data_IF_732417763534
#
_entry.id   IF_732417763534
#
_cell.length_a   1.000
_cell.length_b   1.000
_cell.length_c   1.000
_cell.angle_alpha   90.00
_cell.angle_beta   90.00
_cell.angle_gamma   90.00
#
_symmetry.space_group_name_H-M   'P 1'
#
loop_
_entity.id
_entity.type
_entity.pdbx_description
1 polymer ?
#
# COMPACT_ATOMS: atom_id res chain seq x y z
N UNK A 1 19.45 7.57 -3.51
CA UNK A 1 19.55 6.84 -5.30
C UNK A 1 21.52 6.90 -5.21
N UNK A 2 21.86 5.91 -5.26
CA UNK A 2 23.73 5.59 -5.63
C UNK A 2 23.51 6.50 -7.24
N UNK A 3 24.67 7.26 -7.34
CA UNK A 3 25.43 7.54 -8.64
C UNK A 3 25.55 7.07 -9.30
N UNK A 4 24.55 5.92 -10.14
CA UNK A 4 24.93 5.07 -10.93
C UNK A 4 24.46 5.87 -12.18
N UNK A 5 25.24 5.82 -12.88
CA UNK A 5 25.50 6.24 -14.64
C UNK A 5 24.39 6.07 -15.50
N UNK A 6 23.02 6.89 -15.69
CA UNK A 6 21.96 7.08 -16.10
C UNK A 6 21.75 7.27 -17.31
N UNK A 7 22.15 6.58 -18.68
CA UNK A 7 22.04 6.14 -19.73
C UNK A 7 21.47 7.50 -20.70
N UNK A 8 21.84 7.78 -21.35
CA UNK A 8 21.42 8.91 -22.39
C UNK A 8 19.99 8.55 -22.60
N UNK A 9 19.22 9.89 -23.61
CA UNK A 9 17.60 9.60 -23.67
C UNK A 9 17.92 9.08 -25.08
N UNK A 10 18.94 9.40 -26.05
CA UNK A 10 19.40 8.14 -27.10
C UNK A 10 19.26 6.86 -26.97
N UNK A 11 20.05 6.60 -25.99
CA UNK A 11 20.31 5.27 -25.92
C UNK A 11 19.23 4.68 -25.09
N UNK A 12 18.26 4.94 -24.16
CA UNK A 12 17.28 4.84 -23.93
C UNK A 12 16.43 4.80 -25.17
N UNK A 13 16.21 5.19 -25.95
CA UNK A 13 15.43 4.90 -26.87
C UNK A 13 15.06 4.31 -28.21
N UNK A 14 16.77 3.24 -27.70
CA UNK A 14 17.47 2.88 -28.42
C UNK A 14 17.12 1.05 -27.87
N UNK A 15 18.03 0.69 -26.47
CA UNK A 15 17.81 0.01 -25.95
C UNK A 15 16.99 -0.62 -24.99
N UNK A 16 15.18 0.68 -25.07
CA UNK A 16 14.26 0.57 -23.90
C UNK A 16 14.19 0.40 -22.33
N UNK A 17 15.64 -0.25 -22.53
CA UNK A 17 15.09 -0.77 -20.51
C UNK A 17 16.89 -0.47 -20.50
N UNK A 18 17.09 -0.44 -18.90
CA UNK A 18 18.29 0.00 -18.37
C UNK A 18 17.53 -0.81 -17.02
N UNK A 19 18.93 -1.51 -16.74
CA UNK A 19 18.88 -2.88 -15.57
C UNK A 19 20.00 -2.03 -14.44
N UNK A 20 19.47 -1.44 -13.51
CA UNK A 20 20.58 -1.08 -12.57
C UNK A 20 21.26 -2.33 -12.31
N UNK A 21 22.30 -1.85 -11.61
CA UNK A 21 23.21 -3.34 -11.28
C UNK A 21 23.79 -3.11 -9.82
N UNK A 22 23.27 -2.20 -8.67
CA UNK A 22 23.35 -1.92 -7.86
C UNK A 22 22.43 -3.08 -7.23
N UNK A 23 23.14 -3.33 -6.10
CA UNK A 23 22.17 -4.76 -4.60
C UNK A 23 21.41 -4.00 -4.84
N UNK A 24 20.28 -5.04 -4.95
CA UNK A 24 18.84 -5.03 -4.39
C UNK A 24 18.54 -4.41 -2.84
N UNK A 25 17.94 -3.14 -3.11
CA UNK A 25 17.59 -2.33 -1.51
C UNK A 25 16.28 -3.27 -1.39
N UNK A 26 16.39 -3.52 -0.23
CA UNK A 26 15.81 -4.57 0.56
C UNK A 26 14.91 -3.47 1.85
N UNK A 27 13.97 -3.21 1.92
CA UNK A 27 12.92 -2.47 2.50
C UNK A 27 13.62 -2.76 4.37
N UNK A 28 13.52 -1.79 5.26
CA UNK A 28 13.46 -2.02 7.03
C UNK A 28 14.44 -3.16 7.02
N UNK A 29 15.74 -3.18 6.15
CA UNK A 29 16.73 -4.02 6.39
C UNK A 29 17.62 -3.57 7.53
N UNK A 30 17.48 -2.94 8.12
CA UNK A 30 18.27 -2.33 9.56
C UNK A 30 17.56 -2.53 10.78
N UNK A 31 15.85 -2.62 10.46
CA UNK A 31 15.43 -2.22 11.50
C UNK A 31 15.08 -4.02 11.89
N UNK A 32 15.52 -4.83 10.61
CA UNK A 32 15.08 -6.34 11.22
C UNK A 32 17.05 -6.91 11.49
N UNK A 33 17.84 -6.56 11.24
CA UNK A 33 19.05 -6.74 11.38
C UNK A 33 19.73 -5.93 12.80
N UNK A 34 18.88 -5.05 13.43
CA UNK A 34 19.23 -4.52 14.19
C UNK A 34 18.23 -3.46 15.05
N UNK A 35 16.98 -4.47 15.73
CA UNK A 35 16.18 -3.78 16.25
C UNK A 35 16.13 -3.22 17.04
N UNK A 36 16.81 -2.52 17.83
CA UNK A 36 17.02 -2.21 18.95
C UNK A 36 17.43 -0.91 18.96
N UNK A 37 18.67 -0.95 17.81
CA UNK A 37 19.20 0.81 17.33
C UNK A 37 18.36 0.89 16.21
N UNK A 38 17.64 0.52 15.70
CA UNK A 38 16.51 0.16 14.55
C UNK A 38 15.07 0.23 14.76
N UNK A 39 14.17 0.70 16.20
CA UNK A 39 13.32 0.12 15.72
C UNK A 39 12.11 0.79 14.93
N UNK A 40 10.98 0.05 14.90
CA UNK A 40 9.79 0.39 14.00
C UNK A 40 8.84 1.75 14.57
N UNK A 41 8.73 2.46 14.11
CA UNK A 41 7.96 3.65 14.82
C UNK A 41 6.13 3.23 15.17
N UNK A 42 6.23 2.30 15.88
CA UNK A 42 4.96 1.88 16.55
C UNK A 42 4.98 1.72 18.10
N UNK A 43 4.29 1.29 18.68
CA UNK A 43 4.71 1.80 20.29
C UNK A 43 5.57 0.40 20.67
N UNK A 44 5.03 -0.75 20.38
CA UNK A 44 6.29 -2.03 20.71
C UNK A 44 7.40 -2.13 20.32
N UNK A 45 7.88 -0.64 19.30
CA UNK A 45 9.16 -1.27 18.76
C UNK A 45 9.02 -1.58 17.35
N UNK A 46 8.26 -2.58 17.31
CA UNK A 46 8.38 -4.08 16.46
C UNK A 46 7.12 -3.78 15.16
N UNK A 47 6.91 -4.55 14.13
CA UNK A 47 5.35 -4.55 13.53
C UNK A 47 4.57 -5.43 14.36
N UNK A 48 3.44 -4.67 14.32
CA UNK A 48 2.35 -5.04 14.79
C UNK A 48 1.29 -5.59 14.48
N UNK A 49 1.45 -7.55 14.44
CA UNK A 49 0.17 -8.41 14.20
C UNK A 49 -0.90 -8.02 15.14
N UNK A 50 -0.75 -7.57 16.38
CA UNK A 50 -2.14 -7.13 17.02
C UNK A 50 -1.95 -5.44 17.01
N UNK A 51 -3.23 -4.71 17.06
CA UNK A 51 -3.14 -3.06 17.69
C UNK A 51 -3.72 -3.17 18.76
N UNK A 52 -2.77 -3.21 19.88
CA UNK A 52 -3.71 -2.51 21.52
C UNK A 52 -5.01 -1.19 21.03
N UNK A 53 -4.26 -0.71 20.18
CA UNK A 53 -5.01 1.01 20.40
C UNK A 53 -6.11 0.66 19.71
N UNK A 54 -5.99 -0.04 18.70
CA UNK A 54 -7.29 -0.30 17.99
C UNK A 54 -8.66 -1.03 18.46
N UNK A 55 -7.88 -2.23 19.42
CA UNK A 55 -8.70 -2.73 20.66
C UNK A 55 -9.70 -2.29 21.85
N UNK A 56 -8.74 -1.45 22.09
CA UNK A 56 -9.27 -0.34 22.66
C UNK A 56 -9.92 0.42 22.47
N UNK A 57 -10.52 0.90 21.14
CA UNK A 57 -11.53 1.54 20.71
C UNK A 57 -12.59 0.64 20.87
N UNK A 58 -12.59 -0.65 20.86
CA UNK A 58 -14.14 -1.27 20.35
C UNK A 58 -14.95 -1.22 19.71
N UNK A 59 -14.62 -0.69 18.24
CA UNK A 59 -14.92 -0.16 17.21
C UNK A 59 -15.60 -1.60 16.15
N UNK A 60 -16.37 -1.89 15.79
CA UNK A 60 -16.67 -3.50 14.88
C UNK A 60 -16.28 -3.46 13.89
N UNK A 61 -16.13 -2.37 13.19
CA UNK A 61 -15.99 -2.46 11.63
C UNK A 61 -14.37 -2.63 11.50
N UNK A 62 -13.44 -1.83 13.14
CA UNK A 62 -12.00 -1.80 12.63
C UNK A 62 -10.95 -2.56 13.82
N UNK A 63 -11.11 -4.28 13.47
CA UNK A 63 -10.64 -5.21 14.34
C UNK A 63 -9.20 -4.80 14.53
N UNK A 64 -8.95 -5.42 15.98
CA UNK A 64 -7.35 -4.96 16.44
C UNK A 64 -6.44 -6.02 15.35
N UNK A 65 -7.31 -7.25 14.72
CA UNK A 65 -6.16 -8.42 14.45
C UNK A 65 -6.85 -7.98 12.82
N UNK A 66 -6.62 -8.39 11.76
CA UNK A 66 -7.11 -8.71 10.79
C UNK A 66 -8.02 -9.97 10.45
N UNK A 67 -9.17 -9.40 10.56
CA UNK A 67 -10.39 -10.54 10.75
C UNK A 67 -11.16 -9.95 9.23
N UNK A 68 -12.13 -10.78 8.85
CA UNK A 68 -13.46 -10.65 7.43
C UNK A 68 -14.12 -9.31 8.08
N UNK A 69 -14.80 -8.83 7.70
CA UNK A 69 -15.90 -7.66 7.80
C UNK A 69 -16.28 -7.26 6.55
N UNK A 70 -17.66 -7.61 6.78
CA UNK A 70 -18.22 -7.36 5.40
C UNK A 70 -18.45 -5.66 4.99
N UNK A 71 -18.43 -6.04 3.94
CA UNK A 71 -18.52 -4.45 2.98
C UNK A 71 -19.87 -4.04 3.19
N UNK A 72 -20.37 -2.48 3.33
CA UNK A 72 -21.69 -1.86 3.69
C UNK A 72 -21.75 -1.62 1.78
N UNK A 73 -23.33 -2.09 1.53
CA UNK A 73 -23.42 -2.43 -0.03
C UNK A 73 -23.09 -3.62 -0.82
N UNK A 74 -21.98 -4.04 0.01
CA UNK A 74 -21.31 -5.90 -0.24
C UNK A 74 -22.17 -6.94 -0.96
N UNK A 75 -21.63 -7.77 -1.50
CA UNK A 75 -22.42 -9.18 -1.85
C UNK A 75 -23.04 -9.73 -1.04
N UNK A 76 -22.83 -9.91 0.37
CA UNK A 76 -23.56 -10.54 1.24
C UNK A 76 -24.80 -9.63 1.99
N UNK A 77 -25.20 -7.79 1.49
CA UNK A 77 -25.79 -7.31 2.04
C UNK A 77 -26.95 -7.49 1.41
N UNK A 78 -28.27 -7.44 2.13
CA UNK A 78 -29.78 -7.56 1.51
C UNK A 78 -30.09 -6.95 0.42
N UNK A 79 -29.36 -5.80 0.00
CA UNK A 79 -29.82 -4.73 -0.76
C UNK A 79 -29.46 -5.28 -1.82
N UNK A 80 -28.75 -5.90 -1.98
CA UNK A 80 -27.91 -6.83 -3.20
C UNK A 80 -29.06 -8.11 -4.01
N UNK A 81 -29.86 -8.20 -3.31
CA UNK A 81 -31.44 -8.46 -4.03
C UNK A 81 -32.14 -7.57 -4.95
N UNK A 82 -32.16 -6.30 -4.32
CA UNK A 82 -33.12 -5.43 -4.99
C UNK A 82 -31.74 -3.99 -6.04
N UNK A 83 -30.44 -4.69 -6.13
CA UNK A 83 -29.61 -4.02 -6.32
C UNK A 83 -28.36 -4.94 -6.84
N UNK A 84 -28.99 -5.69 -8.06
CA UNK A 84 -27.58 -6.71 -8.28
C UNK A 84 -26.63 -6.99 -8.58
N UNK A 85 -26.27 -5.62 -9.15
CA UNK A 85 -25.17 -4.90 -10.13
C UNK A 85 -24.09 -3.73 -8.99
N UNK A 86 -23.10 -3.83 -8.67
CA UNK A 86 -21.73 -3.07 -7.61
C UNK A 86 -21.48 -2.23 -8.89
N UNK A 87 -21.49 -1.18 -8.42
CA UNK A 87 -20.65 -0.33 -9.47
C UNK A 87 -19.13 0.21 -8.90
N UNK A 88 -18.53 -0.78 -9.45
CA UNK A 88 -17.14 -0.17 -9.68
C UNK A 88 -15.97 0.83 -10.30
N UNK A 89 -16.15 1.68 -9.95
CA UNK A 89 -15.11 3.03 -10.29
C UNK A 89 -13.87 3.04 -10.40
N UNK A 90 -13.17 2.14 -11.26
CA UNK A 90 -11.98 1.97 -11.63
C UNK A 90 -11.03 3.75 -12.54
N UNK A 91 -10.16 3.70 -12.42
CA UNK A 91 -9.69 4.71 -12.61
C UNK A 91 -8.88 4.67 -13.94
N UNK A 92 -9.87 5.36 -15.24
CA UNK A 92 -9.39 5.23 -16.69
C UNK A 92 -7.94 5.18 -16.77
N UNK A 93 -7.69 4.99 -18.11
CA UNK A 93 -6.22 4.38 -18.55
C UNK A 93 -5.01 5.98 -18.80
N UNK A 94 -6.32 6.65 -19.60
CA UNK A 94 -6.24 7.86 -19.94
C UNK A 94 -6.56 8.79 -19.01
N UNK A 95 -6.82 8.74 -18.01
CA UNK A 95 -7.49 9.90 -17.21
C UNK A 95 -6.89 10.45 -16.37
N UNK A 96 -6.29 11.30 -16.53
CA UNK A 96 -5.57 12.46 -14.69
C UNK A 96 -6.45 12.85 -14.28
N UNK A 97 -6.32 12.48 -13.07
CA UNK A 97 -7.51 13.13 -12.39
C UNK A 97 -7.76 14.73 -11.96
N UNK A 98 -8.78 15.42 -12.51
CA UNK A 98 -9.16 16.05 -13.15
C UNK A 98 -9.03 16.97 -11.65
N UNK A 99 -7.79 17.98 -11.18
CA UNK A 99 -7.57 18.94 -9.93
C UNK A 99 -8.79 20.11 -10.40
N UNK A 100 -9.91 20.25 -9.70
CA UNK A 100 -10.48 21.50 -9.71
C UNK A 100 -9.88 22.04 -8.62
N UNK A 101 -9.42 23.22 -9.20
CA UNK A 101 -8.52 24.36 -8.15
C UNK A 101 -9.65 25.15 -7.56
N UNK A 102 -9.73 24.95 -6.65
CA UNK A 102 -10.67 26.36 -5.72
C UNK A 102 -9.94 27.32 -5.49
#
# INVERSE_FOLDING_TARGET
>A
MPDENLPDFATLRKTRQHLFKSAPSVAFEDNIRDPDNHPFPTPSGKIEIFSKRLFDMQHPEIPALSHYVPAHEGPEDALAKDFPLQLITWKGKKSRQLNAIR
#
